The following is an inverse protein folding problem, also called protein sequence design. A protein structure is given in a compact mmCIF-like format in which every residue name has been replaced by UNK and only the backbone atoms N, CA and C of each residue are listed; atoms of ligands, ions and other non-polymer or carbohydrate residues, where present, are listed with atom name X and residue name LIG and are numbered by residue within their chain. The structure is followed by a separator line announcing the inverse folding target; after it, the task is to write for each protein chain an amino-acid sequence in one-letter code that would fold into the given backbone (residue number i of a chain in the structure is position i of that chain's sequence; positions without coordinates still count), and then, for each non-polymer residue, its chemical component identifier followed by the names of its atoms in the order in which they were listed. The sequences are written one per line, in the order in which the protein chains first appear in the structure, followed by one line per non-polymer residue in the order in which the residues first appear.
data_IF_193926781948
#
_entry.id   IF_193926781948
#
_cell.length_a   1.000
_cell.length_b   1.000
_cell.length_c   1.000
_cell.angle_alpha   90.00
_cell.angle_beta   90.00
_cell.angle_gamma   90.00
#
_symmetry.space_group_name_H-M   'P 1'
#
loop_
_entity.id
_entity.type
_entity.pdbx_description
1 polymer ?
#
# COMPACT_ATOMS: atom_id res chain seq x y z
N UNK A 1 5.90 39.45 -2.65
CA UNK A 1 5.93 39.05 -4.06
C UNK A 1 4.55 38.30 -4.36
N UNK A 2 4.30 37.61 -3.41
CA UNK A 2 2.82 36.57 -4.06
C UNK A 2 1.30 37.50 -4.05
N UNK A 3 1.89 38.62 -3.42
CA UNK A 3 0.31 39.97 -3.35
C UNK A 3 -0.16 40.10 -4.57
N UNK A 4 0.44 39.61 -5.58
CA UNK A 4 -0.10 40.30 -6.96
C UNK A 4 -0.65 39.06 -7.94
N UNK A 5 -0.64 38.18 -7.35
CA UNK A 5 -1.32 36.57 -8.18
C UNK A 5 -0.62 36.04 -8.90
N UNK A 6 0.72 36.17 -8.43
CA UNK A 6 1.28 34.79 -8.87
C UNK A 6 1.44 33.55 -8.01
N UNK A 7 1.17 32.52 -8.93
CA UNK A 7 1.41 31.34 -8.06
C UNK A 7 2.59 31.05 -7.45
N UNK A 8 2.81 30.30 -6.82
CA UNK A 8 4.01 29.86 -5.91
C UNK A 8 4.17 28.56 -7.00
N UNK A 9 6.13 28.46 -7.15
CA UNK A 9 6.33 27.54 -7.84
C UNK A 9 7.89 26.75 -7.54
N UNK A 10 7.88 25.60 -7.84
CA UNK A 10 8.79 24.65 -7.34
C UNK A 10 8.57 24.32 -5.58
N UNK A 11 9.57 24.23 -4.99
CA UNK A 11 9.13 23.99 -3.47
C UNK A 11 8.10 24.67 -2.17
N UNK A 12 7.74 25.87 -3.24
CA UNK A 12 6.97 26.71 -2.38
C UNK A 12 5.60 26.66 -1.85
N UNK A 13 4.83 25.83 -2.87
CA UNK A 13 3.60 25.12 -2.45
C UNK A 13 3.01 24.13 -1.51
N UNK A 14 4.59 23.24 -1.70
CA UNK A 14 4.79 22.41 -0.52
C UNK A 14 5.25 22.78 1.02
N UNK A 15 6.17 24.55 0.67
CA UNK A 15 6.26 24.92 2.25
C UNK A 15 5.25 25.19 2.80
N UNK A 16 4.37 26.04 2.06
CA UNK A 16 2.85 27.06 2.25
C UNK A 16 2.34 25.66 3.21
N UNK A 17 1.84 24.68 2.49
CA UNK A 17 0.89 23.76 2.81
C UNK A 17 1.88 23.07 4.38
N UNK A 18 2.98 22.86 4.43
CA UNK A 18 3.23 22.35 5.68
C UNK A 18 2.90 23.13 6.95
N UNK A 19 3.51 25.00 6.39
CA UNK A 19 3.59 26.04 7.67
C UNK A 19 2.24 26.56 7.72
N UNK A 20 0.89 26.56 7.13
CA UNK A 20 -0.13 26.55 7.20
C UNK A 20 -0.93 25.06 7.94
N UNK A 21 -0.86 23.98 7.55
CA UNK A 21 -1.37 22.89 8.59
C UNK A 21 -0.40 23.01 9.80
N UNK A 22 0.61 23.46 10.39
CA UNK A 22 1.32 23.62 11.42
C UNK A 22 0.56 24.75 12.53
N UNK A 23 0.22 25.84 11.88
CA UNK A 23 -0.75 26.76 12.23
C UNK A 23 -1.77 26.63 12.50
N UNK A 24 -2.22 25.77 11.86
CA UNK A 24 -4.14 25.70 11.71
C UNK A 24 -4.32 24.34 13.03
N UNK A 25 -3.25 23.75 12.74
CA UNK A 25 -3.51 22.51 13.68
C UNK A 25 -4.13 21.57 13.14
N UNK A 26 -3.95 21.58 11.67
CA UNK A 26 -4.86 20.69 10.93
C UNK A 26 -4.32 19.89 9.37
N UNK A 27 -4.30 19.02 9.17
CA UNK A 27 -3.40 19.15 7.83
C UNK A 27 -4.28 19.30 6.31
N UNK A 28 -3.58 20.39 5.86
CA UNK A 28 -4.32 20.71 4.52
C UNK A 28 -3.49 20.19 3.71
N UNK A 29 -4.51 19.85 2.37
CA UNK A 29 -3.63 19.64 0.90
C UNK A 29 -3.25 20.41 0.18
N UNK A 30 -2.91 20.74 -0.95
CA UNK A 30 -2.55 21.69 -2.12
C UNK A 30 -3.95 22.10 -2.20
N UNK A 31 -5.15 21.38 -2.59
CA UNK A 31 -6.25 21.44 -2.87
C UNK A 31 -6.72 22.76 -1.82
N UNK A 32 -6.74 22.13 -0.62
CA UNK A 32 -7.39 23.47 0.03
C UNK A 32 -6.61 24.50 0.08
N UNK A 33 -5.37 24.82 -0.32
CA UNK A 33 -4.99 26.12 -0.75
C UNK A 33 -4.84 26.61 -2.19
N UNK A 34 -5.74 25.63 -3.30
CA UNK A 34 -5.82 26.32 -4.47
C UNK A 34 -4.61 26.72 -5.40
N UNK A 35 -4.03 25.69 -4.62
CA UNK A 35 -2.87 25.51 -5.54
C UNK A 35 -2.05 23.93 -6.13
N UNK A 36 -2.97 23.28 -6.69
CA UNK A 36 -3.09 22.03 -7.60
C UNK A 36 -2.78 23.03 -8.67
N UNK A 37 -2.21 21.90 -9.29
CA UNK A 37 -0.90 22.14 -10.68
C UNK A 37 -2.51 21.76 -11.86
N UNK A 38 -3.29 22.33 -12.63
CA UNK A 38 -3.62 21.58 -13.56
C UNK A 38 -2.44 21.11 -14.55
N UNK A 39 -3.48 19.38 -14.42
CA UNK A 39 -2.18 18.68 -15.50
C UNK A 39 -2.34 19.01 -16.47
N UNK A 40 -1.19 19.54 -16.64
CA UNK A 40 -0.06 19.92 -18.21
C UNK A 40 0.20 18.43 -18.59
N UNK A 41 -0.74 18.09 -19.54
CA UNK A 41 -1.17 16.67 -20.06
C UNK A 41 0.40 16.38 -20.72
N UNK A 42 0.86 15.28 -20.12
CA UNK A 42 1.23 14.11 -20.14
C UNK A 42 0.29 13.18 -19.80
N UNK A 43 -0.11 12.46 -20.81
CA UNK A 43 -1.09 11.17 -20.60
C UNK A 43 -0.20 9.99 -19.93
N UNK A 44 -0.18 10.49 -18.52
CA UNK A 44 0.34 9.15 -17.55
C UNK A 44 -0.19 7.64 -18.49
N UNK A 45 0.49 7.13 -19.55
CA UNK A 45 -0.45 5.66 -19.85
C UNK A 45 -0.62 4.78 -19.02
N UNK A 46 0.02 4.35 -17.65
CA UNK A 46 -0.18 3.99 -16.86
C UNK A 46 -1.38 3.80 -15.83
N UNK A 47 -1.94 4.88 -15.75
CA UNK A 47 -3.25 5.25 -14.90
C UNK A 47 -4.60 5.31 -16.04
N UNK A 48 -3.96 5.19 -17.17
CA UNK A 48 -5.20 5.45 -18.20
C UNK A 48 -6.07 4.13 -18.40
N UNK A 49 -7.07 3.43 -18.17
CA UNK A 49 -7.74 2.12 -18.62
C UNK A 49 -8.08 2.01 -19.62
N UNK A 50 -8.03 2.69 -20.45
CA UNK A 50 -7.90 2.18 -21.81
C UNK A 50 -6.65 1.26 -22.79
N UNK A 51 -5.57 2.00 -22.12
CA UNK A 51 -3.92 1.55 -23.25
C UNK A 51 -4.01 0.10 -22.45
N UNK A 52 -3.42 -0.74 -23.28
CA UNK A 52 -3.13 -2.31 -23.28
C UNK A 52 -2.49 -2.49 -22.30
N UNK A 53 -2.59 -3.36 -21.09
CA UNK A 53 -1.76 -3.65 -20.08
C UNK A 53 -0.41 -4.01 -20.56
N UNK A 54 -0.42 -5.13 -21.05
CA UNK A 54 0.63 -5.72 -21.47
C UNK A 54 1.97 -5.31 -21.83
N UNK A 55 1.74 -4.06 -22.76
CA UNK A 55 2.50 -3.23 -23.15
C UNK A 55 2.98 -1.86 -21.80
N UNK A 56 2.29 -1.37 -21.37
CA UNK A 56 2.50 -0.75 -20.36
C UNK A 56 3.49 -1.87 -18.88
N UNK A 57 3.15 -2.83 -19.00
CA UNK A 57 3.72 -3.71 -17.41
C UNK A 57 5.31 -3.98 -18.28
N UNK A 58 5.54 -4.08 -19.70
CA UNK A 58 6.66 -4.14 -19.96
C UNK A 58 7.46 -3.33 -19.86
N UNK A 59 7.10 -2.37 -20.41
CA UNK A 59 7.66 -0.83 -20.37
C UNK A 59 8.24 -0.33 -19.06
N UNK A 60 6.80 -0.29 -18.13
CA UNK A 60 7.18 -0.35 -16.28
C UNK A 60 8.11 -0.80 -15.74
N UNK A 61 8.01 -2.44 -16.38
CA UNK A 61 9.41 -3.35 -15.24
C UNK A 61 10.86 -2.98 -16.29
N UNK A 62 11.05 -2.25 -17.24
CA UNK A 62 12.10 -2.05 -17.90
C UNK A 62 12.48 -1.14 -17.45
N UNK A 63 11.73 0.24 -17.06
CA UNK A 63 11.93 1.67 -16.46
C UNK A 63 12.09 1.10 -14.41
N UNK A 64 11.87 0.19 -13.87
CA UNK A 64 12.30 0.03 -12.94
C UNK A 64 13.23 -0.65 -12.81
N UNK A 65 13.81 -1.43 -13.62
CA UNK A 65 15.35 -2.14 -13.44
C UNK A 65 16.38 -1.05 -14.13
N UNK A 66 16.34 0.14 -14.70
CA UNK A 66 16.74 1.21 -15.48
C UNK A 66 16.95 2.36 -13.97
N UNK A 67 18.34 2.15 -13.22
CA UNK A 67 18.94 3.10 -11.82
C UNK A 67 18.07 4.55 -11.99
N UNK A 68 18.77 4.91 -13.22
CA UNK A 68 18.50 6.65 -13.32
C UNK A 68 16.90 6.94 -13.56
N UNK A 69 16.01 5.58 -14.43
CA UNK A 69 14.68 5.94 -14.45
C UNK A 69 13.77 6.02 -13.35
N UNK A 70 14.22 4.79 -12.87
CA UNK A 70 13.17 4.38 -11.29
C UNK A 70 13.70 5.83 -10.52
N UNK A 71 14.92 6.23 -9.94
CA UNK A 71 15.30 7.49 -9.64
C UNK A 71 14.01 8.77 -9.78
N UNK A 72 13.75 9.09 -11.15
CA UNK A 72 12.70 10.30 -11.96
C UNK A 72 11.30 9.63 -11.66
N UNK A 73 10.99 8.24 -11.58
CA UNK A 73 9.61 7.83 -10.85
C UNK A 73 9.36 8.09 -9.88
N UNK A 74 10.56 7.34 -8.67
CA UNK A 74 10.79 7.43 -7.58
C UNK A 74 10.34 9.69 -6.99
N UNK A 75 10.76 10.08 -7.65
CA UNK A 75 10.43 11.38 -7.76
C UNK A 75 9.33 12.16 -8.02
N UNK A 76 8.57 11.45 -8.82
CA UNK A 76 7.13 11.96 -9.30
C UNK A 76 6.03 11.93 -8.35
N UNK A 77 5.22 12.67 -8.70
CA UNK A 77 4.22 13.27 -7.64
C UNK A 77 3.17 11.93 -7.72
N UNK A 78 2.75 11.39 -6.88
CA UNK A 78 1.41 10.69 -6.98
C UNK A 78 0.11 10.87 -7.31
N UNK A 79 -1.17 11.11 -8.32
CA UNK A 79 -1.67 11.62 -8.62
C UNK A 79 -2.76 10.79 -8.13
N UNK A 80 -3.59 11.39 -7.32
CA UNK A 80 -5.26 11.47 -6.97
C UNK A 80 -5.96 11.27 -7.99
N UNK A 81 -6.22 11.66 -9.47
CA UNK A 81 -6.68 11.72 -10.67
C UNK A 81 -6.77 10.44 -11.37
N UNK A 82 -5.64 10.44 -11.07
CA UNK A 82 -5.20 8.25 -11.62
C UNK A 82 -5.68 7.90 -10.60
N UNK A 83 -6.17 7.76 -9.75
CA UNK A 83 -7.28 6.65 -9.10
C UNK A 83 -8.59 6.67 -9.91
N UNK A 84 -9.23 7.38 -10.65
CA UNK A 84 -10.32 7.44 -11.18
C UNK A 84 -10.96 6.11 -11.55
N UNK A 85 -11.57 5.38 -11.01
CA UNK A 85 -12.18 3.90 -11.22
C UNK A 85 -12.75 3.94 -12.77
N UNK A 86 -12.73 2.69 -13.38
CA UNK A 86 -13.49 2.97 -14.39
C UNK A 86 -14.83 2.45 -13.97
N UNK A 87 -15.99 2.69 -15.47
CA UNK A 87 -17.26 2.28 -15.18
C UNK A 87 -17.36 0.50 -14.36
N UNK A 88 -18.74 0.18 -13.54
CA UNK A 88 -18.74 -1.21 -13.23
C UNK A 88 -18.38 -2.16 -14.59
N UNK A 89 -19.39 -1.69 -15.82
CA UNK A 89 -19.39 -2.12 -16.92
C UNK A 89 -17.87 -2.71 -17.88
N UNK A 90 -16.98 -2.09 -17.38
CA UNK A 90 -15.63 -2.27 -17.71
C UNK A 90 -15.29 -3.05 -17.52
N UNK A 91 -15.21 -3.91 -16.11
CA UNK A 91 -14.89 -5.33 -15.53
C UNK A 91 -15.14 -5.97 -16.59
N UNK A 92 -16.75 -6.22 -17.12
CA UNK A 92 -17.16 -7.21 -17.56
C UNK A 92 -16.61 -6.99 -19.17
N UNK A 93 -16.68 -5.87 -19.77
CA UNK A 93 -15.72 -5.77 -21.21
C UNK A 93 -14.29 -6.05 -20.78
N UNK A 94 -13.56 -5.56 -20.14
CA UNK A 94 -12.18 -6.29 -19.98
C UNK A 94 -11.79 -7.95 -20.66
N UNK A 95 -13.01 -8.97 -19.47
CA UNK A 95 -12.62 -9.35 -19.49
C UNK A 95 -13.10 -10.55 -20.52
N UNK A 96 -13.99 -9.95 -21.40
CA UNK A 96 -14.48 -10.57 -22.93
C UNK A 96 -13.47 -10.27 -24.06
N UNK A 97 -12.77 -8.87 -23.56
CA UNK A 97 -11.94 -8.67 -24.54
C UNK A 97 -10.69 -9.26 -24.34
N UNK A 98 -10.25 -9.78 -23.72
CA UNK A 98 -9.20 -10.54 -23.41
C UNK A 98 -9.08 -11.43 -23.85
N UNK A 99 -10.37 -12.44 -24.05
CA UNK A 99 -10.86 -13.66 -24.65
C UNK A 99 -10.49 -13.85 -25.67
N UNK A 100 -10.71 -12.73 -26.34
CA UNK A 100 -10.42 -12.26 -28.32
C UNK A 100 -9.32 -11.96 -28.13
N UNK A 101 -8.21 -11.69 -27.00
CA UNK A 101 -6.92 -10.94 -27.41
C UNK A 101 -6.00 -11.95 -28.35
N UNK A 102 -5.18 -11.91 -29.53
CA UNK A 102 -4.85 -12.99 -30.33
C UNK A 102 -3.30 -12.87 -29.50
N UNK A 103 -2.66 -14.20 -29.49
CA UNK A 103 -1.89 -14.71 -29.39
C UNK A 103 -0.42 -14.49 -30.09
N UNK A 104 0.60 -13.47 -29.32
CA UNK A 104 1.62 -13.19 -30.02
C UNK A 104 2.98 -13.87 -30.30
N UNK A 105 2.99 -14.84 -29.42
CA UNK A 105 3.78 -15.70 -29.27
C UNK A 105 3.34 -17.45 -29.59
N UNK A 106 3.97 -17.92 -30.37
CA UNK A 106 4.01 -19.33 -30.56
C UNK A 106 4.04 -20.49 -29.57
N UNK A 107 4.62 -20.18 -28.15
CA UNK A 107 4.61 -20.88 -27.39
C UNK A 107 3.29 -21.31 -26.57
N UNK A 108 3.20 -22.46 -26.15
CA UNK A 108 2.10 -22.56 -25.41
C UNK A 108 2.42 -23.08 -23.71
N UNK A 109 1.80 -22.49 -23.25
CA UNK A 109 1.60 -21.54 -21.92
C UNK A 109 1.14 -23.37 -20.91
N UNK A 110 1.89 -24.41 -19.84
CA UNK A 110 1.51 -25.22 -19.61
C UNK A 110 1.38 -24.86 -17.80
N UNK A 111 0.93 -25.87 -16.76
CA UNK A 111 0.59 -25.46 -15.27
C UNK A 111 1.88 -24.93 -14.90
N UNK A 112 2.90 -26.05 -14.87
CA UNK A 112 4.75 -25.24 -14.84
C UNK A 112 4.99 -24.07 -14.35
N UNK A 113 4.64 -23.55 -15.78
CA UNK A 113 4.95 -22.07 -15.84
C UNK A 113 3.99 -21.10 -14.88
N UNK A 114 2.88 -21.31 -15.12
CA UNK A 114 1.90 -20.88 -13.53
C UNK A 114 2.46 -20.87 -11.96
N UNK A 115 2.85 -22.22 -12.21
CA UNK A 115 3.40 -22.74 -10.81
C UNK A 115 4.69 -21.99 -10.09
N UNK A 116 5.33 -22.20 -11.13
CA UNK A 116 6.71 -20.94 -11.18
C UNK A 116 6.69 -19.78 -10.81
N UNK A 117 5.64 -19.24 -11.47
CA UNK A 117 5.37 -17.28 -11.07
C UNK A 117 4.56 -17.58 -10.09
N UNK A 118 4.14 -18.46 -8.86
CA UNK A 118 2.91 -18.36 -7.90
C UNK A 118 4.10 -18.80 -6.88
N UNK A 119 5.53 -19.53 -7.04
CA UNK A 119 6.66 -19.73 -6.13
C UNK A 119 6.66 -18.87 -5.79
N UNK A 120 7.41 -17.94 -6.91
CA UNK A 120 8.09 -16.66 -7.00
C UNK A 120 7.74 -15.64 -6.55
N UNK A 121 6.42 -15.46 -6.73
CA UNK A 121 5.05 -14.46 -5.86
C UNK A 121 5.62 -14.94 -4.43
N UNK A 122 5.54 -15.79 -3.82
CA UNK A 122 5.33 -16.52 -2.74
C UNK A 122 6.75 -15.75 -1.86
N UNK A 123 7.96 -16.26 -2.90
CA UNK A 123 9.21 -16.34 -2.21
C UNK A 123 9.10 -14.84 -1.69
N UNK A 124 9.03 -14.02 -2.74
CA UNK A 124 9.23 -12.59 -2.85
C UNK A 124 8.43 -11.47 -1.71
N UNK A 125 7.08 -12.60 -1.73
CA UNK A 125 5.92 -11.79 -0.25
C UNK A 125 7.07 -12.31 0.91
N UNK A 126 7.80 -13.40 0.94
CA UNK A 126 8.21 -13.61 2.11
C UNK A 126 9.40 -12.72 2.76
N UNK A 127 9.91 -12.56 1.35
CA UNK A 127 10.94 -11.57 1.49
C UNK A 127 10.62 -9.94 2.09
N UNK A 128 9.58 -9.61 1.56
CA UNK A 128 8.89 -8.38 1.58
C UNK A 128 8.71 -8.53 2.94
N UNK A 129 7.87 -9.05 3.77
CA UNK A 129 7.27 -8.76 5.27
C UNK A 129 8.47 -9.21 5.86
N UNK A 130 9.57 -9.78 6.31
CA UNK A 130 10.78 -10.32 6.55
C UNK A 130 11.55 -8.80 6.42
N UNK A 131 12.21 -8.12 5.47
CA UNK A 131 13.14 -7.02 4.94
C UNK A 131 12.79 -5.70 4.28
N UNK A 132 11.45 -5.92 4.34
CA UNK A 132 10.71 -4.70 3.32
C UNK A 132 11.19 -4.55 1.74
N UNK A 133 10.07 -4.40 1.56
CA UNK A 133 9.88 -3.58 0.14
C UNK A 133 11.14 -3.40 -0.74
N UNK A 134 11.74 -2.15 -0.49
CA UNK A 134 13.43 -2.38 -1.01
C UNK A 134 14.41 -3.36 -1.32
N UNK A 135 13.87 -4.91 -0.42
CA UNK A 135 14.75 -5.93 -0.26
C UNK A 135 14.35 -7.14 -1.40
N UNK A 136 14.89 -6.69 -3.21
CA UNK A 136 14.26 -7.69 -3.76
C UNK A 136 13.32 -7.18 -4.96
N UNK A 137 12.66 -5.98 -4.68
CA UNK A 137 12.13 -5.51 -5.71
C UNK A 137 12.44 -5.34 -7.25
N UNK A 138 13.99 -5.06 -7.55
CA UNK A 138 14.56 -5.17 -8.95
C UNK A 138 14.42 -6.32 -9.38
N UNK A 139 15.38 -7.41 -8.35
CA UNK A 139 14.87 -9.13 -8.79
C UNK A 139 13.64 -9.84 -9.28
N UNK A 140 12.68 -9.03 -8.38
CA UNK A 140 10.73 -9.27 -8.25
C UNK A 140 10.60 -8.76 -9.92
N UNK A 141 11.03 -7.24 -10.18
CA UNK A 141 10.38 -6.60 -11.53
C UNK A 141 11.19 -6.94 -12.81
N UNK A 142 12.45 -7.70 -12.66
CA UNK A 142 12.69 -8.33 -13.83
C UNK A 142 12.68 -9.74 -14.24
N UNK A 143 11.86 -10.69 -13.10
CA UNK A 143 11.19 -11.82 -13.19
C UNK A 143 9.93 -11.38 -13.98
N UNK A 144 9.40 -10.69 -13.26
CA UNK A 144 7.75 -10.35 -14.05
C UNK A 144 8.05 -9.55 -15.12
N UNK A 145 9.14 -8.79 -16.05
CA UNK A 145 9.71 -8.82 -16.96
C UNK A 145 9.87 -9.87 -17.92
N UNK A 146 10.96 -10.71 -17.23
CA UNK A 146 11.41 -11.51 -18.67
C UNK A 146 10.65 -12.59 -18.65
N UNK A 147 9.83 -13.02 -17.23
CA UNK A 147 9.00 -14.56 -17.05
C UNK A 147 7.78 -14.17 -17.13
N UNK A 148 6.80 -13.59 -16.49
CA UNK A 148 5.27 -13.63 -16.27
C UNK A 148 4.85 -12.82 -17.12
N UNK A 149 5.92 -11.46 -17.70
CA UNK A 149 4.75 -11.05 -18.83
C UNK A 149 4.63 -11.31 -20.11
N UNK A 150 5.81 -11.97 -20.79
CA UNK A 150 5.40 -13.13 -22.19
C UNK A 150 4.28 -14.25 -21.91
N UNK A 151 4.01 -14.72 -21.15
CA UNK A 151 3.49 -15.67 -20.74
C UNK A 151 1.65 -15.24 -21.38
N UNK A 152 1.38 -14.22 -20.82
CA UNK A 152 0.20 -13.08 -20.97
C UNK A 152 -0.02 -13.38 -23.01
N UNK A 153 0.86 -12.93 -23.64
CA UNK A 153 1.04 -12.76 -25.41
C UNK A 153 0.92 -14.24 -25.28
N UNK A 154 0.62 -15.26 -24.93
CA UNK A 154 1.29 -16.33 -25.46
C UNK A 154 0.34 -17.37 -25.68
N UNK A 155 -0.04 -18.99 -26.09
CA UNK A 155 -1.21 -19.82 -26.77
C UNK A 155 -1.62 -20.30 -25.26
N UNK A 156 -2.82 -20.40 -25.47
CA UNK A 156 -3.48 -21.59 -24.03
C UNK A 156 -4.76 -22.83 -24.78
N UNK A 157 -4.22 -23.76 -23.42
CA UNK A 157 -5.00 -24.65 -23.95
C UNK A 157 -6.49 -25.10 -24.05
N UNK A 158 -6.73 -24.33 -22.50
CA UNK A 158 -7.81 -23.91 -22.40
C UNK A 158 -7.90 -22.54 -21.84
N UNK A 159 -9.55 -21.98 -21.80
CA UNK A 159 -9.83 -20.54 -21.13
C UNK A 159 -9.18 -20.78 -19.72
N UNK A 160 -9.48 -21.68 -18.92
CA UNK A 160 -9.27 -21.87 -17.28
C UNK A 160 -7.28 -21.39 -17.21
N UNK A 161 -6.83 -22.14 -18.11
CA UNK A 161 -5.27 -21.96 -18.22
C UNK A 161 -4.95 -20.73 -17.85
N UNK A 162 -5.88 -19.92 -19.47
CA UNK A 162 -5.37 -18.65 -19.55
C UNK A 162 -5.73 -17.81 -18.63
N UNK A 163 -6.83 -18.03 -17.74
CA UNK A 163 -7.40 -17.31 -16.14
C UNK A 163 -6.59 -17.66 -15.31
N UNK A 164 -6.15 -18.29 -14.83
CA UNK A 164 -5.30 -18.62 -14.11
C UNK A 164 -4.03 -18.37 -14.58
N UNK A 165 -3.10 -18.13 -15.45
CA UNK A 165 -1.81 -17.36 -15.95
C UNK A 165 -2.35 -15.62 -15.25
N UNK A 166 -3.07 -15.38 -16.19
CA UNK A 166 -3.61 -13.85 -16.00
C UNK A 166 -3.57 -13.54 -14.56
N UNK A 167 -4.20 -14.84 -13.67
CA UNK A 167 -4.51 -14.06 -12.16
C UNK A 167 -3.25 -14.38 -11.70
N UNK A 168 -1.87 -15.54 -11.70
CA UNK A 168 -0.93 -15.28 -11.30
C UNK A 168 0.02 -13.92 -11.68
N UNK A 169 0.19 -13.64 -12.53
CA UNK A 169 0.92 -12.41 -13.08
C UNK A 169 0.17 -11.05 -12.33
N UNK A 170 -0.95 -11.18 -12.31
CA UNK A 170 -1.47 -9.82 -11.55
C UNK A 170 -1.32 -10.08 -10.12
N UNK A 171 -1.38 -11.09 -9.80
CA UNK A 171 -0.62 -11.55 -8.39
C UNK A 171 0.56 -10.83 -7.97
N UNK A 172 1.53 -11.55 -9.12
CA UNK A 172 2.99 -10.86 -8.92
C UNK A 172 3.48 -9.74 -9.24
N UNK A 173 2.26 -8.95 -10.25
CA UNK A 173 2.20 -7.11 -10.36
C UNK A 173 1.76 -6.60 -9.22
N UNK A 174 0.73 -7.15 -8.81
CA UNK A 174 0.23 -6.51 -7.15
C UNK A 174 1.40 -6.01 -6.43
N UNK A 175 2.36 -7.85 -5.99
CA UNK A 175 3.55 -7.58 -5.08
C UNK A 175 4.35 -6.54 -5.68
N UNK A 176 4.86 -6.57 -6.40
CA UNK A 176 5.68 -5.32 -6.83
C UNK A 176 5.15 -3.78 -6.55
N UNK A 177 3.93 -3.40 -7.09
CA UNK A 177 2.92 -2.74 -6.52
C UNK A 177 3.15 -2.39 -4.77
N UNK A 178 2.65 -3.50 -4.23
CA UNK A 178 2.95 -3.58 -2.74
C UNK A 178 4.19 -3.12 -2.22
N UNK A 179 5.62 -3.53 -2.78
CA UNK A 179 6.51 -3.29 -2.23
C UNK A 179 7.47 -2.24 -2.75
N UNK A 180 6.62 -1.37 -4.25
CA UNK A 180 6.91 0.03 -4.21
C UNK A 180 6.70 0.86 -3.15
N UNK A 181 5.12 0.56 -2.61
CA UNK A 181 4.46 1.43 -1.64
C UNK A 181 5.09 0.83 -0.58
N UNK A 182 5.89 0.12 -0.31
CA UNK A 182 6.28 0.14 1.51
C UNK A 182 8.31 0.78 0.98
N UNK A 183 8.36 0.67 -0.14
CA UNK A 183 9.26 1.47 -0.66
C UNK A 183 9.25 3.32 -0.59
N UNK A 184 8.02 3.66 -0.45
CA UNK A 184 7.76 5.15 -0.45
C UNK A 184 7.50 5.57 -1.70
N UNK A 185 7.60 4.73 -2.83
CA UNK A 185 7.92 5.16 -4.48
C UNK A 185 5.80 4.76 -4.89
N UNK A 186 5.49 6.05 -4.48
CA UNK A 186 3.68 5.90 -4.11
C UNK A 186 3.72 5.80 -6.19
N UNK A 187 3.88 6.51 -6.59
CA UNK A 187 3.87 6.63 -7.52
C UNK A 187 4.01 5.55 -8.93
N UNK A 188 5.21 4.99 -8.58
CA UNK A 188 5.64 3.46 -9.26
C UNK A 188 4.17 2.16 -8.11
N UNK A 189 3.90 2.41 -7.27
CA UNK A 189 3.33 1.65 -6.26
C UNK A 189 1.92 1.52 -7.80
N UNK A 190 1.60 3.07 -7.69
CA UNK A 190 0.06 3.22 -8.39
C UNK A 190 -0.17 2.59 -9.39
N UNK A 191 1.10 2.71 -10.54
CA UNK A 191 1.25 2.08 -11.79
C UNK A 191 1.26 0.76 -11.61
N UNK A 192 1.56 -0.29 -11.01
CA UNK A 192 1.60 -0.99 -10.61
C UNK A 192 0.24 -1.76 -10.16
N UNK A 193 -0.11 -1.04 -9.35
CA UNK A 193 -1.49 -1.73 -8.69
C UNK A 193 -2.81 -1.72 -9.73
N UNK A 194 -2.38 -0.46 -10.51
CA UNK A 194 -3.86 0.11 -11.56
C UNK A 194 -3.61 -1.33 -12.40
N UNK A 195 -2.10 -1.47 -12.78
CA UNK A 195 -2.06 -2.42 -14.10
C UNK A 195 -2.42 -4.37 -13.72
N UNK A 196 -2.04 -4.28 -12.16
CA UNK A 196 -2.39 -5.36 -11.71
C UNK A 196 -4.10 -5.78 -11.52
N UNK A 197 -4.65 -4.54 -11.23
CA UNK A 197 -6.23 -4.94 -11.21
C UNK A 197 -6.79 -4.89 -12.70
N UNK A 198 -5.82 -4.57 -13.44
CA UNK A 198 -6.75 -4.19 -15.19
C UNK A 198 -5.89 -5.90 -15.56
N UNK A 199 -5.33 -6.04 -14.85
CA UNK A 199 -4.88 -7.97 -15.39
C UNK A 199 -5.77 -8.93 -14.61
N UNK A 200 -6.16 -8.32 -13.57
CA UNK A 200 -7.15 -9.48 -12.53
C UNK A 200 -8.82 -9.05 -12.81
N UNK A 201 -9.16 -7.88 -13.75
CA UNK A 201 -10.50 -8.05 -14.47
C UNK A 201 -10.31 -8.80 -16.18
N UNK A 202 -8.66 -8.85 -16.40
CA UNK A 202 -8.93 -9.61 -17.76
C UNK A 202 -8.75 -10.96 -17.42
N UNK A 203 -8.52 -11.67 -16.27
CA UNK A 203 -8.43 -12.92 -15.53
C UNK A 203 -9.86 -13.80 -15.06
N UNK A 204 -10.79 -12.59 -14.76
CA UNK A 204 -12.28 -12.60 -13.99
C UNK A 204 -11.99 -13.02 -12.71
N UNK A 205 -10.77 -12.67 -12.00
CA UNK A 205 -10.67 -12.83 -10.69
C UNK A 205 -11.18 -11.89 -9.95
N UNK A 206 -12.63 -11.79 -9.26
CA UNK A 206 -13.10 -10.81 -8.56
C UNK A 206 -12.48 -10.62 -7.02
N UNK A 207 -11.66 -11.98 -6.85
CA UNK A 207 -11.33 -11.91 -5.28
C UNK A 207 -10.28 -11.22 -5.38
N UNK A 208 -9.52 -11.19 -6.43
CA UNK A 208 -8.05 -10.77 -6.32
C UNK A 208 -8.11 -8.96 -6.70
N UNK A 209 -9.29 -8.75 -7.47
CA UNK A 209 -9.40 -7.49 -8.26
C UNK A 209 -10.12 -6.45 -7.03
N UNK A 210 -10.46 -7.27 -6.43
CA UNK A 210 -10.92 -6.11 -4.52
C UNK A 210 -9.64 -6.33 -3.68
N UNK A 211 -9.25 -7.14 -3.40
CA UNK A 211 -7.42 -7.32 -2.88
C UNK A 211 -6.93 -6.32 -3.84
N UNK A 212 -6.54 -6.10 -4.92
CA UNK A 212 -5.54 -4.81 -5.21
C UNK A 212 -6.92 -3.71 -5.33
N UNK A 213 -7.59 -3.33 -5.55
CA UNK A 213 -8.30 -2.16 -5.22
C UNK A 213 -8.16 -1.75 -3.54
N UNK A 214 -8.30 -2.74 -2.43
CA UNK A 214 -8.00 -2.15 -1.13
C UNK A 214 -6.86 -1.87 -0.79
N UNK A 215 -5.64 -2.23 -2.11
CA UNK A 215 -4.31 -1.80 -1.74
C UNK A 215 -4.09 -0.32 -2.22
N UNK A 216 -5.17 -0.16 -3.28
CA UNK A 216 -4.60 1.45 -4.02
C UNK A 216 -5.62 2.31 -2.91
N UNK A 217 -6.65 1.87 -2.16
CA UNK A 217 -7.36 2.38 -0.89
C UNK A 217 -6.54 2.58 0.00
N UNK A 218 -5.72 1.45 0.40
CA UNK A 218 -5.01 2.03 2.02
C UNK A 218 -3.46 3.10 1.29
N UNK A 219 -3.13 2.51 0.18
CA UNK A 219 -2.40 4.12 -0.69
C UNK A 219 -3.09 4.99 -0.02
N UNK A 220 -4.46 5.40 -0.54
CA UNK A 220 -4.87 6.59 -0.88
C UNK A 220 -5.28 7.37 0.82
N UNK A 221 -5.31 6.36 2.19
CA UNK A 221 -5.90 6.98 3.23
C UNK A 221 -4.36 7.36 3.84
N UNK A 222 -3.41 6.50 3.66
CA UNK A 222 -1.99 7.15 3.88
C UNK A 222 -1.48 8.25 3.44
N UNK A 223 -1.53 8.45 2.42
CA UNK A 223 -1.56 10.08 1.46
C UNK A 223 -2.41 10.69 1.92
N UNK A 224 -3.42 10.62 2.34
CA UNK A 224 -4.31 12.16 3.11
C UNK A 224 -5.12 11.94 1.42
N UNK A 225 -5.98 11.68 1.14
CA UNK A 225 -6.95 11.43 0.38
C UNK A 225 -7.73 10.56 0.18
N UNK A 226 -9.00 10.78 1.18
CA UNK A 226 -9.99 10.20 1.82
C UNK A 226 -11.44 9.51 1.01
N UNK A 227 -11.49 10.59 0.14
CA UNK A 227 -12.65 10.50 -0.52
C UNK A 227 -12.19 9.77 -1.71
N UNK A 228 -11.02 9.39 -2.47
CA UNK A 228 -10.66 8.81 -3.43
C UNK A 228 -10.52 6.84 -2.60
N UNK A 229 -10.07 7.00 -1.47
CA UNK A 229 -9.74 5.90 -0.86
C UNK A 229 -11.07 5.21 -0.48
N UNK A 230 -12.12 6.18 -0.09
CA UNK A 230 -13.20 5.65 0.24
C UNK A 230 -14.24 5.21 -1.03
N UNK A 231 -13.84 5.43 -2.65
CA UNK A 231 -14.18 5.40 -3.72
C UNK A 231 -13.44 4.12 -4.35
N UNK A 232 -12.27 3.56 -3.82
CA UNK A 232 -11.64 2.53 -4.12
C UNK A 232 -12.48 1.19 -3.26
N UNK A 233 -11.92 1.44 -1.80
CA UNK A 233 -12.39 1.09 -0.97
C UNK A 233 -14.09 0.07 -0.99
N UNK A 234 -15.00 1.24 -1.54
CA UNK A 234 -15.82 0.85 -1.54
C UNK A 234 -15.92 0.10 -2.99
N UNK A 235 -15.69 -0.04 -3.84
CA UNK A 235 -15.38 -0.84 -5.17
C UNK A 235 -14.78 -1.95 -4.65
N UNK A 236 -13.99 -2.08 -3.78
CA UNK A 236 -13.27 -3.74 -3.76
C UNK A 236 -14.12 -4.50 -2.71
N UNK A 237 -15.13 -3.59 -2.31
CA UNK A 237 -16.55 -4.08 -1.16
C UNK A 237 -17.68 -4.87 -2.57
N UNK A 238 -17.69 -4.72 -3.38
CA UNK A 238 -18.89 -4.79 -4.52
C UNK A 238 -19.23 -6.44 -4.24
N UNK A 239 -20.01 -6.56 -4.63
CA UNK A 239 -20.90 -8.31 -4.56
C UNK A 239 -20.08 -9.37 -5.65
N UNK A 240 -19.42 -8.90 -6.44
CA UNK A 240 -18.64 -9.68 -7.53
C UNK A 240 -17.48 -10.01 -6.55
N UNK A 241 -16.58 -9.17 -6.07
CA UNK A 241 -15.25 -9.08 -5.32
C UNK A 241 -15.32 -9.63 -3.93
N UNK A 242 -15.92 -9.24 -3.45
CA UNK A 242 -16.42 -9.31 -1.59
C UNK A 242 -17.46 -10.75 -1.79
N UNK A 243 -18.08 -10.68 -1.95
CA UNK A 243 -19.14 -12.17 -2.35
C UNK A 243 -18.45 -13.24 -2.92
N UNK A 244 -17.65 -13.29 -3.56
CA UNK A 244 -16.74 -14.33 -4.04
C UNK A 244 -15.42 -14.55 -3.03
N UNK A 245 -15.14 -14.27 -2.17
CA UNK A 245 -13.85 -13.82 -1.37
C UNK A 245 -13.59 -14.69 -0.46
N UNK A 246 -12.61 -15.30 -0.14
CA UNK A 246 -12.97 -16.25 1.19
C UNK A 246 -12.51 -15.16 2.65
N UNK A 247 -13.21 -15.81 3.50
CA UNK A 247 -13.24 -14.78 4.48
C UNK A 247 -12.64 -14.22 5.33
N UNK A 248 -11.13 -14.61 4.75
CA UNK A 248 -10.05 -14.08 5.49
C UNK A 248 -9.30 -13.08 4.38
N UNK A 249 -9.59 -12.90 3.31
CA UNK A 249 -10.33 -11.95 2.69
C UNK A 249 -11.17 -10.45 2.57
N UNK A 250 -12.45 -11.32 3.06
CA UNK A 250 -13.02 -10.44 3.17
C UNK A 250 -12.92 -9.82 4.37
N UNK A 251 -12.07 -10.09 5.40
CA UNK A 251 -11.86 -9.18 6.64
C UNK A 251 -10.77 -8.44 6.54
N UNK A 252 -10.10 -8.57 5.25
CA UNK A 252 -8.84 -7.45 4.97
C UNK A 252 -9.50 -6.22 4.03
N UNK A 253 -10.71 -7.42 3.42
CA UNK A 253 -10.93 -5.89 2.72
C UNK A 253 -12.02 -4.87 3.46
N UNK A 254 -12.74 -5.56 4.29
CA UNK A 254 -13.95 -4.87 5.37
C UNK A 254 -12.82 -3.81 6.17
N UNK A 255 -11.88 -4.31 6.87
CA UNK A 255 -10.94 -3.75 7.67
C UNK A 255 -9.93 -2.42 7.24
N UNK A 256 -9.81 -2.55 5.74
CA UNK A 256 -9.21 -1.36 5.06
C UNK A 256 -10.33 -0.66 4.26
N UNK A 257 -11.77 -0.75 4.06
CA UNK A 257 -13.01 -0.26 4.06
C UNK A 257 -13.40 0.70 5.33
N UNK A 258 -13.37 -0.05 6.46
CA UNK A 258 -12.80 0.75 7.90
C UNK A 258 -12.00 1.96 7.87
N UNK A 259 -10.91 1.59 7.64
CA UNK A 259 -9.93 2.69 7.30
C UNK A 259 -10.21 3.81 6.53
N UNK A 260 -10.64 3.42 5.24
CA UNK A 260 -11.11 4.46 4.06
C UNK A 260 -12.21 5.71 5.08
N UNK A 261 -13.20 4.89 5.76
CA UNK A 261 -14.48 5.64 6.17
C UNK A 261 -14.19 6.38 7.39
N UNK A 262 -12.61 6.16 8.18
CA UNK A 262 -12.91 6.59 9.75
C UNK A 262 -11.86 8.10 8.99
N UNK A 263 -11.07 8.01 7.60
CA UNK A 263 -10.37 8.88 6.97
C UNK A 263 -11.49 10.04 7.04
N UNK A 264 -12.50 9.32 6.11
CA UNK A 264 -13.38 10.72 5.59
C UNK A 264 -14.73 10.80 6.72
N UNK A 265 -14.10 10.32 8.14
CA UNK A 265 -14.67 10.55 9.23
C UNK A 265 -16.28 10.16 9.38
N UNK A 266 -16.69 8.90 8.94
CA UNK A 266 -17.93 8.51 9.18
C UNK A 266 -17.45 7.35 9.99
N UNK A 267 -17.94 7.92 11.79
CA UNK A 267 -17.46 6.86 12.36
C UNK A 267 -18.09 6.16 13.01
N UNK A 268 -19.91 6.21 12.49
CA UNK A 268 -20.97 4.51 12.59
C UNK A 268 -20.49 3.67 11.77
N UNK A 269 -20.17 3.98 10.25
CA UNK A 269 -19.41 3.02 9.31
C UNK A 269 -18.45 2.53 9.47
N UNK A 270 -17.48 3.21 10.08
CA UNK A 270 -15.86 2.75 10.70
C UNK A 270 -15.56 1.50 11.35
N UNK A 271 -17.00 1.69 12.52
CA UNK A 271 -17.30 0.20 13.94
C UNK A 271 -18.01 -0.50 12.84
N UNK A 272 -18.94 -0.25 12.20
CA UNK A 272 -19.71 -1.47 11.66
C UNK A 272 -18.71 -1.78 10.59
N UNK A 273 -17.73 -1.14 10.04
CA UNK A 273 -16.85 -1.91 8.64
C UNK A 273 -15.94 -2.86 10.11
N UNK A 274 -15.50 -2.54 10.85
CA UNK A 274 -14.79 -3.10 11.97
C UNK A 274 -15.19 -4.62 12.40
N UNK A 275 -16.47 -4.48 12.78
CA UNK A 275 -17.51 -5.49 13.20
C UNK A 275 -17.61 -6.40 12.26
N UNK A 276 -17.52 -5.97 11.22
CA UNK A 276 -17.77 -7.31 9.85
C UNK A 276 -16.40 -7.58 9.80
N UNK A 277 -15.18 -7.16 9.85
CA UNK A 277 -14.08 -7.68 9.83
C UNK A 277 -13.50 -8.47 10.84
N UNK A 278 -14.17 -8.72 11.82
CA UNK A 278 -13.74 -9.33 12.82
C UNK A 278 -14.42 -10.81 12.80
N UNK A 279 -15.83 -10.67 12.43
CA UNK A 279 -17.05 -11.56 11.96
C UNK A 279 -16.13 -12.42 11.11
N UNK A 280 -16.07 -11.90 10.03
CA UNK A 280 -15.38 -12.55 9.00
C UNK A 280 -14.07 -13.53 8.97
N UNK A 281 -13.13 -12.87 10.13
CA UNK A 281 -11.77 -13.12 10.34
C UNK A 281 -12.18 -14.67 10.97
N UNK A 282 -13.33 -14.36 12.04
CA UNK A 282 -13.65 -15.10 13.77
C UNK A 282 -14.27 -16.70 12.34
N UNK A 283 -14.42 -16.45 11.13
CA UNK A 283 -15.35 -17.42 10.13
C UNK A 283 -13.99 -18.39 9.35
N UNK A 284 -12.72 -17.28 8.99
CA UNK A 284 -11.53 -17.93 8.30
C UNK A 284 -10.70 -19.22 8.53
N UNK A 285 -10.91 -20.13 7.72
CA UNK A 285 -10.46 -21.30 7.34
C UNK A 285 -8.85 -20.88 7.28
N UNK A 286 -8.15 -21.84 7.83
CA UNK A 286 -6.54 -21.45 7.17
C UNK A 286 -6.55 -22.44 5.80
N UNK A 287 -7.04 -23.60 5.50
CA UNK A 287 -7.32 -24.03 4.71
C UNK A 287 -7.70 -23.68 3.18
N UNK A 288 -8.65 -22.65 3.08
CA UNK A 288 -9.44 -21.96 2.16
C UNK A 288 -8.90 -20.83 1.77
N UNK A 289 -7.92 -19.91 2.24
CA UNK A 289 -7.67 -18.69 1.92
C UNK A 289 -6.26 -18.58 1.30
N UNK A 290 -6.06 -18.35 0.13
CA UNK A 290 -5.30 -18.09 -1.11
C UNK A 290 -3.95 -17.69 -0.42
N UNK A 291 -2.75 -17.81 -0.71
CA UNK A 291 -1.58 -17.34 -0.38
C UNK A 291 -1.11 -15.82 -0.32
N UNK A 292 -1.61 -15.16 -1.09
CA UNK A 292 -1.87 -13.85 -1.00
C UNK A 292 -2.38 -13.32 0.12
N UNK A 293 -3.30 -13.84 0.87
CA UNK A 293 -3.68 -13.25 2.18
C UNK A 293 -3.47 -14.08 3.46
N UNK A 294 -2.13 -15.09 3.44
CA UNK A 294 -1.60 -15.84 4.44
C UNK A 294 -1.53 -14.63 5.97
N UNK A 295 -0.49 -13.60 5.59
CA UNK A 295 -0.15 -12.57 6.06
C UNK A 295 -1.31 -11.97 7.09
N UNK A 296 -2.78 -11.98 6.27
CA UNK A 296 -3.16 -11.46 7.59
C UNK A 296 -4.39 -11.97 8.44
N UNK A 297 -3.93 -12.18 9.71
CA UNK A 297 -4.26 -12.56 10.69
C UNK A 297 -4.71 -11.35 11.77
N UNK A 298 -4.91 -12.29 13.24
CA UNK A 298 -5.57 -11.67 13.99
C UNK A 298 -4.37 -10.43 14.39
N UNK A 299 -3.38 -10.25 14.61
CA UNK A 299 -2.36 -9.67 14.60
C UNK A 299 -2.78 -8.36 13.51
N UNK A 300 -2.94 -8.52 12.25
CA UNK A 300 -2.96 -7.67 11.35
C UNK A 300 -3.98 -7.23 11.00
N UNK A 301 -5.43 -7.57 11.58
CA UNK A 301 -6.85 -7.07 11.96
C UNK A 301 -6.22 -6.25 13.04
N UNK A 302 -5.67 -6.22 14.39
CA UNK A 302 -5.35 -5.48 15.45
C UNK A 302 -5.02 -4.26 14.90
N UNK A 303 -3.64 -4.22 13.80
CA UNK A 303 -3.13 -3.17 13.73
C UNK A 303 -4.14 -1.95 12.92
N UNK A 304 -4.56 -2.86 11.76
CA UNK A 304 -5.63 -1.57 11.19
C UNK A 304 -7.11 -1.19 11.67
N UNK A 305 -7.16 -2.00 12.71
CA UNK A 305 -8.19 -1.09 13.55
C UNK A 305 -7.97 -0.66 14.47
N UNK A 306 -6.41 -0.61 14.98
CA UNK A 306 -5.72 0.43 15.76
C UNK A 306 -5.57 1.54 15.07
N UNK A 307 -5.35 1.31 13.55
CA UNK A 307 -4.98 2.34 12.74
C UNK A 307 -6.24 3.31 12.21
N UNK A 308 -7.27 2.90 12.48
CA UNK A 308 -8.98 3.38 12.17
C UNK A 308 -8.98 3.94 13.22
N UNK A 309 -9.20 3.55 14.51
CA UNK A 309 -9.13 3.91 15.87
C UNK A 309 -8.57 5.45 16.10
N UNK A 310 -7.58 5.42 15.72
CA UNK A 310 -6.31 6.89 15.77
C UNK A 310 -6.75 7.80 14.88
N UNK A 311 -7.38 7.45 13.49
CA UNK A 311 -7.77 8.35 12.75
C UNK A 311 -8.99 9.14 13.09
N UNK A 312 -10.21 8.06 14.04
CA UNK A 312 -11.21 8.73 14.46
C UNK A 312 -10.81 9.55 15.57
N UNK A 313 -9.39 9.93 15.93
CA UNK A 313 -9.18 10.55 17.06
C UNK A 313 -9.57 9.79 18.40
N UNK A 314 -9.54 8.47 18.36
CA UNK A 314 -9.59 7.25 20.20
C UNK A 314 -8.13 7.24 20.15
N UNK A 315 -7.26 7.95 20.53
CA UNK A 315 -6.08 7.13 21.12
C UNK A 315 -5.96 6.35 21.70
N UNK A 316 -6.49 6.18 22.89
CA UNK A 316 -6.89 5.04 24.03
C UNK A 316 -7.08 3.87 23.20
N UNK A 317 -8.02 3.77 22.75
CA UNK A 317 -8.53 2.56 22.24
C UNK A 317 -7.60 2.07 21.22
N UNK A 318 -7.40 2.89 20.32
CA UNK A 318 -5.68 2.83 19.20
C UNK A 318 -4.50 2.08 19.71
N UNK A 319 -4.01 2.38 21.46
CA UNK A 319 -3.83 2.10 21.55
C UNK A 319 -3.52 0.31 22.18
N UNK A 320 -4.53 0.19 22.54
CA UNK A 320 -5.18 -1.29 23.13
C UNK A 320 -4.96 -2.24 21.98
N UNK A 321 -5.66 -1.87 20.65
CA UNK A 321 -4.82 -2.34 20.17
C UNK A 321 -3.53 -2.41 19.08
N UNK A 322 -2.79 -1.78 19.05
CA UNK A 322 -1.39 -1.86 18.72
C UNK A 322 -0.63 -2.31 19.99
N UNK A 323 -0.84 -2.42 20.83
CA UNK A 323 -0.32 -3.65 22.12
C UNK A 323 -0.78 -4.76 21.59
N UNK A 324 -1.85 -5.23 21.57
CA UNK A 324 -2.60 -6.60 20.87
C UNK A 324 -1.76 -6.87 19.54
N UNK A 325 -1.58 -6.17 18.65
CA UNK A 325 -1.18 -6.29 17.43
C UNK A 325 0.68 -6.43 17.75
N UNK A 326 1.04 -5.82 17.97
CA UNK A 326 2.64 -6.60 18.95
C UNK A 326 2.70 -7.76 19.75
N UNK A 327 1.63 -8.31 20.43
CA UNK A 327 1.31 -9.18 21.10
C UNK A 327 1.50 -10.87 20.58
N UNK A 328 0.70 -10.42 19.47
CA UNK A 328 0.14 -11.80 18.81
C UNK A 328 1.02 -12.05 17.47
N UNK A 329 2.09 -10.61 17.03
CA UNK A 329 2.56 -10.93 15.89
C UNK A 329 4.08 -11.75 16.03
N UNK A 330 4.04 -12.76 15.02
CA UNK A 330 5.44 -13.51 15.08
C UNK A 330 5.98 -12.70 14.65
N UNK A 331 7.20 -12.37 15.21
CA UNK A 331 7.94 -10.79 15.11
C UNK A 331 9.09 -11.28 13.89
N UNK A 332 9.48 -12.52 13.69
CA UNK A 332 10.91 -12.90 12.55
C UNK A 332 10.19 -12.91 11.22
N UNK A 333 8.37 -13.40 11.32
CA UNK A 333 8.26 -13.78 10.16
C UNK A 333 7.72 -12.22 9.80
N UNK A 334 7.48 -11.56 10.08
CA UNK A 334 6.75 -10.11 9.49
C UNK A 334 7.52 -8.82 10.50
N UNK A 335 8.74 -8.45 10.65
CA UNK A 335 9.57 -7.94 11.10
C UNK A 335 9.12 -6.66 10.42
N UNK A 336 8.87 -6.20 9.61
CA UNK A 336 8.79 -4.86 8.81
C UNK A 336 7.48 -4.21 9.65
N UNK A 337 6.25 -5.00 9.64
CA UNK A 337 5.19 -4.65 10.11
C UNK A 337 5.06 -4.50 11.15
N UNK A 338 5.86 -5.38 12.23
CA UNK A 338 6.24 -5.34 13.68
C UNK A 338 6.68 -4.26 14.02
N UNK A 339 7.81 -3.90 13.47
CA UNK A 339 8.61 -2.20 13.70
C UNK A 339 7.65 -1.03 13.51
N UNK A 340 7.05 -0.88 12.26
CA UNK A 340 6.18 -0.04 12.02
C UNK A 340 5.12 -0.11 13.65
N UNK A 341 4.33 -1.31 13.66
CA UNK A 341 3.32 -1.23 14.79
C UNK A 341 3.59 -0.30 15.93
N UNK A 342 4.91 -0.79 16.21
CA UNK A 342 5.78 -0.16 17.79
C UNK A 342 6.18 1.31 17.43
N UNK A 343 6.00 2.04 16.17
CA UNK A 343 6.29 3.19 15.82
C UNK A 343 5.22 3.82 16.27
N UNK A 344 3.52 3.24 15.31
CA UNK A 344 2.59 4.22 15.66
C UNK A 344 2.24 3.70 16.97
N UNK A 345 2.19 2.83 17.67
CA UNK A 345 1.74 2.80 18.95
C UNK A 345 2.98 3.51 19.91
N UNK A 346 4.21 4.14 20.00
CA UNK A 346 5.05 5.05 20.92
C UNK A 346 4.46 6.56 20.05
N UNK A 347 3.83 6.34 18.97
CA UNK A 347 3.10 7.89 18.60
C UNK A 347 1.75 8.17 18.87
N UNK A 348 0.85 6.88 19.56
CA UNK A 348 0.13 7.48 20.27
C UNK A 348 0.26 7.58 21.77
N UNK A 349 1.15 6.98 22.22
CA UNK A 349 1.92 7.11 23.40
C UNK A 349 2.36 8.61 24.03
N UNK A 350 3.28 9.56 23.23
CA UNK A 350 3.15 10.93 22.70
C UNK A 350 2.37 11.84 22.99
N UNK A 351 1.03 11.35 22.11
CA UNK A 351 -0.64 11.66 22.05
C UNK A 351 -0.95 11.60 23.35
N UNK A 352 -0.98 11.11 24.26
CA UNK A 352 -1.28 10.88 25.50
C UNK A 352 -0.85 11.58 26.75
N UNK A 353 0.38 11.93 26.40
CA UNK A 353 1.49 12.83 27.30
C UNK A 353 2.15 11.74 28.32
N UNK A 354 2.98 10.04 27.19
CA UNK A 354 3.02 9.27 28.04
C UNK A 354 4.53 9.42 27.88
N UNK A 355 5.36 10.32 27.44
CA UNK A 355 7.02 10.26 26.67
C UNK A 355 7.76 9.44 27.00
N UNK A 356 8.00 8.92 28.82
CA UNK A 356 8.70 7.90 28.85
C UNK A 356 8.31 6.72 28.29
N UNK A 357 7.05 6.27 28.33
CA UNK A 357 6.76 4.98 27.64
C UNK A 357 6.79 5.05 26.13
N UNK A 358 6.28 6.15 25.26
CA UNK A 358 6.99 6.19 24.45
C UNK A 358 8.19 6.11 23.89
N UNK A 359 8.98 6.52 24.88
CA UNK A 359 10.69 6.24 24.88
C UNK A 359 10.80 4.62 24.63
N UNK A 360 10.38 4.34 25.72
CA UNK A 360 10.57 2.88 25.76
C UNK A 360 10.28 1.69 24.26
N UNK A 361 8.82 1.81 23.84
CA UNK A 361 8.41 1.98 22.54
C UNK A 361 9.37 1.86 21.53
N UNK A 362 9.39 2.87 21.19
CA UNK A 362 10.46 3.52 19.88
C UNK A 362 11.96 2.96 20.30
N UNK A 363 12.52 2.77 21.60
CA UNK A 363 13.25 1.75 21.59
C UNK A 363 13.34 -0.11 21.04
N UNK A 364 12.45 -0.39 21.61
CA UNK A 364 11.70 -1.52 21.04
C UNK A 364 11.86 -1.41 19.12
N UNK A 365 11.06 -0.07 18.83
CA UNK A 365 10.77 -0.05 17.41
C UNK A 365 12.41 0.01 16.13
N UNK A 366 13.03 0.55 16.60
CA UNK A 366 14.53 1.32 16.46
C UNK A 366 15.05 -0.63 16.21
N UNK A 367 15.27 -1.08 17.80
CA UNK A 367 15.56 -2.44 17.31
C UNK A 367 14.83 -3.66 16.42
N UNK A 368 13.89 -3.59 16.33
CA UNK A 368 12.95 -4.40 15.20
C UNK A 368 13.35 -4.05 13.94
N UNK A 369 13.61 -2.43 13.77
CA UNK A 369 13.91 -1.90 12.42
C UNK A 369 15.49 -2.76 11.76
N UNK A 370 16.20 -3.19 12.56
CA UNK A 370 17.53 -3.65 11.99
C UNK A 370 17.63 -4.29 10.72
N UNK A 371 18.01 -4.38 9.63
CA UNK A 371 18.03 -5.23 8.67
C UNK A 371 16.84 -5.15 7.72
N UNK A 372 16.00 -4.51 7.99
CA UNK A 372 14.91 -3.87 7.12
C UNK A 372 14.52 -2.56 6.82
N UNK A 373 14.98 -2.78 5.61
CA UNK A 373 14.67 -2.07 4.10
C UNK A 373 13.09 -1.40 3.46
N UNK A 374 12.96 -0.20 4.28
CA UNK A 374 11.60 -0.07 4.37
C UNK A 374 10.92 1.42 4.53
N UNK A 375 10.48 2.01 3.42
CA UNK A 375 10.54 3.49 3.51
C UNK A 375 9.50 3.66 4.36
N UNK A 376 8.40 2.94 4.96
CA UNK A 376 6.92 3.41 5.42
C UNK A 376 8.33 3.35 7.48
N UNK A 377 9.32 2.65 7.60
CA UNK A 377 9.81 2.32 8.53
C UNK A 377 10.37 3.52 8.87
N UNK A 378 11.33 4.23 7.59
CA UNK A 378 12.00 4.95 7.56
C UNK A 378 11.02 6.47 8.05
N UNK A 379 10.32 6.63 7.67
CA UNK A 379 8.98 7.44 7.28
C UNK A 379 8.49 7.47 9.35
N UNK A 380 8.17 6.20 9.64
CA UNK A 380 7.99 6.27 11.58
C UNK A 380 9.35 6.77 11.75
N UNK A 381 10.05 6.84 11.69
CA UNK A 381 11.61 7.63 12.15
C UNK A 381 11.29 8.92 12.19
N UNK A 382 10.90 9.26 11.10
CA UNK A 382 11.06 10.88 10.63
C UNK A 382 9.97 11.62 11.28
N UNK A 383 8.82 10.57 11.86
CA UNK A 383 7.81 11.12 12.61
C UNK A 383 8.11 11.06 14.45
N UNK A 384 8.98 10.14 14.56
CA UNK A 384 9.36 9.92 16.34
C UNK A 384 10.25 11.15 16.17
N UNK A 385 11.04 11.72 15.41
CA UNK A 385 11.90 12.63 15.53
C UNK A 385 11.30 14.02 15.78
N UNK A 386 10.09 14.02 14.75
CA UNK A 386 9.17 15.15 14.56
C UNK A 386 8.43 15.53 16.40
N UNK A 387 8.28 14.22 16.56
CA UNK A 387 7.59 14.28 18.00
C UNK A 387 7.65 14.18 18.97
N UNK A 388 9.84 14.13 18.95
CA UNK A 388 10.35 14.16 20.27
C UNK A 388 11.19 15.72 20.21
N UNK A 389 10.59 16.71 19.06
CA UNK A 389 11.12 17.95 18.76
C UNK A 389 11.09 18.49 19.48
N UNK A 390 9.69 19.37 20.04
CA UNK A 390 9.84 19.81 21.19
C UNK A 390 10.02 19.43 22.93
N UNK A 391 10.74 18.44 23.30
CA UNK A 391 11.04 17.67 24.26
C UNK A 391 12.33 17.80 24.53
N UNK A 392 13.00 17.87 23.48
CA UNK A 392 14.48 17.52 23.37
C UNK A 392 15.46 18.69 24.27
N UNK A 393 14.20 20.28 23.92
CA UNK A 393 15.20 21.51 25.17
C UNK A 393 14.94 21.33 26.40
N UNK A 394 14.17 19.98 27.19
CA UNK A 394 14.15 19.86 28.70
C UNK A 394 14.99 18.96 29.00
N UNK A 395 16.07 18.49 28.12
CA UNK A 395 17.32 17.98 29.12
C UNK A 395 16.88 16.37 29.33
N UNK A 396 16.34 15.67 28.60
CA UNK A 396 16.36 14.15 29.12
C UNK A 396 16.70 13.61 28.40
N UNK A 397 17.90 13.25 29.23
CA UNK A 397 18.74 11.81 28.46
C UNK A 397 18.20 11.01 27.76
N UNK A 398 17.34 10.53 27.93
CA UNK A 398 16.38 9.15 27.50
C UNK A 398 16.26 9.82 26.08
N UNK A 399 15.46 10.99 25.91
CA UNK A 399 15.32 11.69 24.38
C UNK A 399 16.23 12.10 23.48
N UNK A 400 17.45 12.35 24.42
CA UNK A 400 18.59 12.71 23.82
C UNK A 400 19.36 11.17 22.49
N UNK A 401 19.25 9.90 23.79
CA UNK A 401 19.79 8.95 23.51
C UNK A 401 18.96 8.16 22.21
N UNK A 402 17.58 8.54 22.51
CA UNK A 402 16.45 7.83 21.47
C UNK A 402 16.68 8.86 20.19
N UNK A 403 17.12 9.79 20.10
CA UNK A 403 17.11 10.94 18.74
C UNK A 403 18.37 10.86 18.46
N UNK A 404 19.53 10.33 18.89
CA UNK A 404 20.88 9.64 18.24
C UNK A 404 19.89 8.39 17.52
N UNK A 405 19.80 7.44 18.17
CA UNK A 405 19.62 6.10 17.69
C UNK A 405 19.01 6.31 16.40
N UNK A 406 17.44 6.94 16.39
CA UNK A 406 16.80 7.41 15.39
C UNK A 406 17.68 8.19 14.08
N UNK A 407 18.99 8.91 14.48
CA UNK A 407 19.94 9.22 13.48
C UNK A 407 20.44 8.64 12.83
N UNK A 408 21.04 7.37 13.89
CA UNK A 408 22.17 6.65 13.17
C UNK A 408 21.59 5.70 12.34
N UNK A 409 19.84 5.37 12.70
CA UNK A 409 18.88 4.00 11.69
C UNK A 409 18.53 4.97 10.46
N UNK A 410 18.12 5.84 10.25
CA UNK A 410 17.88 6.76 9.30
C UNK A 410 19.56 7.10 8.30
N UNK A 411 20.39 6.62 8.30
CA UNK A 411 21.41 6.96 8.26
C UNK A 411 21.97 5.23 7.61
N UNK A 412 21.52 4.35 8.42
CA UNK A 412 21.78 2.85 7.91
C UNK A 412 20.49 2.46 6.85
N UNK A 413 19.30 3.01 7.04
CA UNK A 413 18.41 2.76 6.08
C UNK A 413 18.25 3.30 4.39
N UNK A 414 18.88 4.71 4.67
CA UNK A 414 19.32 5.79 3.57
C UNK A 414 19.99 5.41 2.44
#
# INVERSE_FOLDING_TARGET
MWVQGTRPSGRAPHILRETLSRRLGRRLTLADLGLEEEPTGTTDSGSDWSVDPLTVLAELGSDDLDMHRRKLLATAAYSAAGLALPTASWWTVALAAAAKRPAVSPRLVAQADIDDVRDLTTFYSARDQQRGGASGRSALAGHLRDKAVPLLGSRFRTEQLRRDTYSAVAEMTYLAGWMAFDASEHRTAQRYLTLAARIAAEAGDGPLGGHILRALAHQAVDLGHPRRALALADASMSRDRYGQASHREKALLAIVHARALAADGDRAGTLAAINRAERDLARADNNDAPGRVGFFQEASLAYETACALRDMGKPLDAEIHFQRSVATRRRQQYARTHSVTLGYLGAVQVQQGRLDEACATWNQALDAMAGVQSGRARDVIVRMQSDLSPVRQRGSRHVAELDRRARDMLRAIG
#
